data_IF_084741165048
#
_entry.id   IF_084741165048
#
_cell.length_a   1.000
_cell.length_b   1.000
_cell.length_c   1.000
_cell.angle_alpha   90.00
_cell.angle_beta   90.00
_cell.angle_gamma   90.00
#
_symmetry.space_group_name_H-M   'P 1'
#
loop_
_entity.id
_entity.type
_entity.pdbx_description
1 polymer ?
#
# COMPACT_ATOMS: atom_id res chain seq x y z
N UNK A 1 -6.62 -8.04 -2.29
CA UNK A 1 -7.06 -8.81 -3.29
C UNK A 1 -8.70 -9.75 -2.08
N UNK A 2 -9.69 -9.08 -2.43
CA UNK A 2 -11.08 -9.78 -1.35
C UNK A 2 -10.44 -10.12 -0.23
N UNK A 3 -9.21 -8.53 0.58
CA UNK A 3 -8.99 -8.50 1.99
C UNK A 3 -7.89 -9.86 2.06
N UNK A 4 -7.48 -10.26 0.92
CA UNK A 4 -5.99 -11.01 1.26
C UNK A 4 -5.03 -10.42 0.52
N UNK A 5 -3.98 -10.65 1.51
CA UNK A 5 -2.50 -10.47 0.38
C UNK A 5 -2.40 -11.16 0.00
N UNK A 6 -1.91 -9.95 -1.43
CA UNK A 6 -1.42 -10.44 -3.08
C UNK A 6 -0.15 -9.73 -3.45
N UNK A 7 0.73 -10.34 -4.45
CA UNK A 7 1.73 -10.10 -5.07
C UNK A 7 1.46 -9.39 -6.71
N UNK A 8 1.92 -8.07 -7.08
CA UNK A 8 1.50 -7.40 -8.25
C UNK A 8 2.92 -7.51 -8.67
N UNK A 9 2.86 -7.32 -10.29
CA UNK A 9 3.98 -7.34 -10.88
C UNK A 9 4.47 -5.52 -11.17
N UNK A 10 5.85 -5.38 -10.93
CA UNK A 10 5.52 -4.26 -11.58
C UNK A 10 5.37 -3.32 -12.65
N UNK A 11 5.61 -4.66 -13.46
CA UNK A 11 5.07 -4.16 -14.97
C UNK A 11 3.23 -3.74 -14.95
N UNK A 12 3.12 -4.27 -13.72
CA UNK A 12 1.52 -3.88 -13.91
C UNK A 12 1.03 -2.90 -12.75
N UNK A 13 2.56 -2.49 -11.78
CA UNK A 13 2.03 -1.73 -10.88
C UNK A 13 1.62 -0.31 -10.76
N UNK A 14 1.81 0.35 -11.69
CA UNK A 14 1.42 1.60 -12.24
C UNK A 14 -0.09 1.96 -12.28
N UNK A 15 -0.46 1.04 -13.31
CA UNK A 15 -1.63 1.18 -13.46
C UNK A 15 -2.45 0.89 -12.26
N UNK A 16 -2.24 -0.40 -11.72
CA UNK A 16 -2.86 -0.72 -10.48
C UNK A 16 -2.60 -0.08 -9.61
N UNK A 17 -1.85 0.96 -9.35
CA UNK A 17 -1.31 1.82 -7.85
C UNK A 17 -2.74 3.11 -8.54
N UNK A 18 -2.96 3.57 -9.53
CA UNK A 18 -3.78 4.50 -10.65
C UNK A 18 -5.20 3.89 -10.11
N UNK A 19 -5.60 3.20 -10.13
CA UNK A 19 -6.67 2.55 -9.75
C UNK A 19 -7.37 2.05 -8.76
N UNK A 20 -5.88 1.79 -8.25
CA UNK A 20 -6.95 1.84 -6.32
C UNK A 20 -6.61 2.70 -5.47
N UNK A 21 -5.90 4.06 -6.00
CA UNK A 21 -5.85 5.24 -5.50
C UNK A 21 -6.91 6.43 -6.28
N UNK A 22 -7.64 5.99 -7.10
CA UNK A 22 -8.22 6.74 -7.85
C UNK A 22 -7.98 8.15 -8.76
N UNK A 23 -6.46 8.22 -8.91
CA UNK A 23 -5.52 8.56 -9.43
C UNK A 23 -5.74 10.19 -8.27
N UNK A 24 -5.40 9.88 -7.08
CA UNK A 24 -5.10 10.43 -6.23
C UNK A 24 -3.54 9.98 -5.44
N UNK A 25 -2.72 11.21 -4.89
CA UNK A 25 -1.86 11.00 -4.39
C UNK A 25 -2.30 11.18 -2.80
N UNK A 26 -1.60 10.27 -1.75
CA UNK A 26 -2.43 10.72 -0.24
C UNK A 26 -2.78 12.11 0.10
N UNK A 27 -1.63 13.27 -0.25
CA UNK A 27 -1.99 14.77 -0.18
C UNK A 27 -3.19 15.07 0.02
N UNK A 28 -3.66 15.25 -1.32
CA UNK A 28 -4.53 15.49 -2.19
C UNK A 28 -5.90 14.74 -1.86
N UNK A 29 -5.63 13.21 -1.73
CA UNK A 29 -6.88 12.65 -1.29
C UNK A 29 -7.33 12.95 0.44
N UNK A 30 -6.08 13.16 1.14
CA UNK A 30 -6.64 13.94 2.29
C UNK A 30 -7.05 15.26 2.65
N UNK A 31 -6.70 16.12 1.63
CA UNK A 31 -7.30 17.57 1.48
C UNK A 31 -8.63 17.35 1.30
N UNK A 32 -9.02 16.85 -0.09
CA UNK A 32 -10.47 16.38 -0.28
C UNK A 32 -11.46 16.03 0.41
N UNK A 33 -10.91 15.48 2.10
CA UNK A 33 -11.30 15.19 2.91
C UNK A 33 -12.04 13.60 2.76
N UNK A 34 -11.18 12.75 1.93
CA UNK A 34 -11.61 11.27 1.27
C UNK A 34 -10.78 10.68 2.32
N UNK A 35 -9.75 10.84 2.86
CA UNK A 35 -8.50 9.97 3.67
C UNK A 35 -9.40 10.29 5.47
N UNK A 36 -8.90 9.58 5.97
CA UNK A 36 -9.42 9.55 7.49
C UNK A 36 -8.26 10.15 8.25
N UNK A 37 -8.34 10.74 9.38
CA UNK A 37 -7.16 11.46 9.86
C UNK A 37 -6.37 10.16 10.39
N UNK A 38 -6.82 8.83 10.93
CA UNK A 38 -5.93 7.86 11.44
C UNK A 38 -4.94 7.68 9.88
N UNK A 39 -5.05 7.57 8.77
CA UNK A 39 -4.84 7.29 7.79
C UNK A 39 -3.25 8.55 7.67
N UNK A 40 -3.81 9.66 7.69
CA UNK A 40 -2.85 10.82 7.70
C UNK A 40 -1.44 10.61 9.10
N UNK A 41 -1.90 10.28 10.11
CA UNK A 41 -1.46 10.01 11.16
C UNK A 41 -0.17 8.97 10.87
N UNK A 42 -0.41 7.99 10.03
CA UNK A 42 0.21 7.14 9.74
C UNK A 42 1.48 7.42 8.47
N UNK A 43 0.41 8.01 7.60
CA UNK A 43 1.20 8.58 6.27
C UNK A 43 2.36 9.63 6.65
N UNK A 44 2.37 10.33 7.90
CA UNK A 44 3.39 11.31 8.57
C UNK A 44 4.91 10.69 8.70
N UNK A 45 4.61 9.06 9.76
CA UNK A 45 5.24 9.04 10.24
C UNK A 45 6.27 8.55 9.02
N UNK A 46 6.25 8.76 7.73
CA UNK A 46 6.69 8.05 6.69
C UNK A 46 7.66 9.17 6.02
N UNK A 47 7.50 10.70 6.55
CA UNK A 47 8.01 11.89 5.89
C UNK A 47 9.71 11.54 6.24
N UNK A 48 10.15 11.07 7.46
CA UNK A 48 11.17 11.17 7.69
C UNK A 48 11.98 9.75 8.26
N UNK A 49 11.30 8.68 7.21
CA UNK A 49 11.69 7.62 7.53
C UNK A 49 10.85 6.10 6.54
N UNK A 50 12.13 5.87 5.93
CA UNK A 50 11.88 5.01 4.76
C UNK A 50 10.86 3.50 5.05
N UNK A 51 10.96 2.67 5.90
CA UNK A 51 10.47 1.80 6.34
C UNK A 51 10.20 1.80 7.91
N UNK A 52 9.09 1.33 8.29
CA UNK A 52 9.04 1.16 9.44
C UNK A 52 8.49 0.29 10.02
N UNK A 53 8.49 -0.96 10.94
CA UNK A 53 8.11 -2.05 11.14
C UNK A 53 6.93 -2.00 12.10
N UNK A 54 5.67 -2.98 11.28
CA UNK A 54 4.31 -2.35 11.91
C UNK A 54 4.00 -2.45 13.24
N UNK A 55 4.76 -2.95 13.90
CA UNK A 55 4.42 -2.94 15.54
C UNK A 55 5.33 -1.58 15.80
N UNK A 56 5.85 -1.13 15.45
CA UNK A 56 6.64 0.61 15.63
C UNK A 56 5.11 1.48 15.14
N UNK A 57 4.79 1.22 14.04
CA UNK A 57 3.83 1.75 13.21
C UNK A 57 2.47 2.56 14.40
N UNK A 58 1.96 1.23 15.59
CA UNK A 58 1.02 1.88 16.36
C UNK A 58 1.76 2.41 17.03
N UNK A 59 2.23 2.52 18.31
CA UNK A 59 3.12 2.86 19.04
C UNK A 59 3.23 4.56 18.31
N UNK A 60 3.87 4.38 17.46
CA UNK A 60 4.18 5.99 17.13
C UNK A 60 3.24 7.05 16.57
N UNK A 61 1.74 6.45 15.99
CA UNK A 61 1.22 7.38 15.18
C UNK A 61 -0.09 7.19 16.65
N UNK A 62 -0.08 6.97 17.70
CA UNK A 62 -0.80 7.35 19.00
C UNK A 62 -2.37 6.46 18.66
N UNK A 63 -2.36 5.72 17.53
CA UNK A 63 -3.79 5.45 17.23
C UNK A 63 -4.90 4.45 18.12
N UNK A 64 -5.75 4.73 18.88
CA UNK A 64 -6.03 3.70 19.94
C UNK A 64 -6.61 2.62 19.35
N UNK A 65 -7.68 2.87 18.44
CA UNK A 65 -8.99 2.13 18.39
C UNK A 65 -8.57 2.80 16.42
N UNK A 66 -8.93 1.47 15.94
CA UNK A 66 -8.91 1.09 14.63
C UNK A 66 -7.46 0.90 13.45
N UNK A 67 -6.76 1.15 14.36
CA UNK A 67 -5.09 0.81 13.77
C UNK A 67 -5.19 0.31 12.59
N UNK A 68 -5.36 -1.31 12.99
CA UNK A 68 -5.59 -2.04 11.89
C UNK A 68 -6.24 -2.18 10.58
N UNK A 69 -7.31 -1.69 10.35
CA UNK A 69 -8.53 -0.94 9.42
C UNK A 69 -7.21 0.43 8.86
N UNK A 70 -7.09 0.82 9.14
CA UNK A 70 -6.44 1.95 9.14
C UNK A 70 -4.89 1.59 8.19
N UNK A 71 -4.09 1.01 8.60
CA UNK A 71 -3.01 0.15 7.83
C UNK A 71 -3.29 -0.80 6.50
N UNK A 72 -4.87 -1.62 6.64
CA UNK A 72 -5.28 -2.77 5.96
C UNK A 72 -5.75 -1.30 4.63
N UNK A 73 -6.44 0.02 5.49
CA UNK A 73 -6.64 0.70 4.22
C UNK A 73 -5.61 1.52 3.13
N UNK A 74 -4.28 1.44 3.78
CA UNK A 74 -3.65 2.00 3.30
C UNK A 74 -2.81 1.12 1.93
N UNK A 75 -2.46 -0.66 2.68
CA UNK A 75 -2.43 -1.21 1.43
C UNK A 75 -3.00 -1.46 0.80
N UNK A 76 -4.72 -1.48 0.88
CA UNK A 76 -5.90 -1.76 -0.25
C UNK A 76 -5.54 -0.66 -1.17
N UNK A 77 -5.24 0.70 -0.69
CA UNK A 77 -5.29 1.55 -1.55
C UNK A 77 -3.43 2.12 -2.09
N UNK A 78 -3.03 0.71 -2.13
CA UNK A 78 -1.41 0.87 -2.31
C UNK A 78 -0.34 2.47 -1.91
N UNK A 79 -0.96 2.73 -1.02
CA UNK A 79 -0.24 3.93 -0.03
C UNK A 79 0.71 3.24 0.80
N UNK A 80 1.12 2.05 1.02
CA UNK A 80 2.06 1.56 1.99
C UNK A 80 2.13 -0.13 0.98
N UNK A 81 3.04 -0.65 1.28
CA UNK A 81 3.48 -2.00 0.58
C UNK A 81 4.21 -2.22 2.26
N UNK A 82 4.63 -3.91 2.05
CA UNK A 82 5.71 -4.34 2.76
C UNK A 82 7.03 -4.40 2.07
N UNK A 83 8.08 -3.75 2.67
CA UNK A 83 9.47 -3.48 2.09
C UNK A 83 10.45 -4.20 2.49
N UNK A 84 9.91 -4.90 3.50
CA UNK A 84 10.75 -6.40 4.52
C UNK A 84 10.08 -6.84 5.70
N UNK A 85 10.77 -7.90 6.12
CA UNK A 85 10.72 -8.28 7.36
C UNK A 85 12.03 -7.93 8.32
N UNK A 86 11.21 -8.10 9.66
CA UNK A 86 12.48 -8.17 10.78
C UNK A 86 12.04 -8.63 11.87
N UNK A 87 13.15 -9.01 13.03
CA UNK A 87 12.77 -9.43 14.32
C UNK A 87 12.88 -8.63 14.89
N UNK A 88 12.71 -8.75 16.45
CA UNK A 88 12.24 -8.34 17.53
C UNK A 88 13.59 -8.50 18.16
N UNK A 89 14.48 -7.62 18.97
CA UNK A 89 15.46 -7.99 19.47
C UNK A 89 15.12 -7.43 21.29
N UNK A 90 15.68 -8.61 21.89
CA UNK A 90 15.55 -8.27 23.20
C UNK A 90 17.33 -7.52 24.03
N UNK A 91 16.78 -7.24 25.43
CA UNK A 91 18.16 -6.05 25.78
C UNK A 91 19.25 -7.01 25.52
N UNK A 92 19.80 -7.84 24.74
CA UNK A 92 20.90 -8.67 24.58
C UNK A 92 21.10 -8.34 23.12
N UNK A 93 20.47 -7.92 22.35
CA UNK A 93 20.28 -7.37 21.14
C UNK A 93 20.24 -8.86 20.29
N UNK A 94 19.72 -9.59 20.80
CA UNK A 94 19.72 -11.46 20.51
C UNK A 94 17.94 -10.91 19.43
N UNK A 95 17.86 -11.58 18.38
CA UNK A 95 16.36 -11.94 17.22
C UNK A 95 15.65 -13.02 18.42
N UNK A 96 14.78 -12.47 18.22
CA UNK A 96 13.19 -13.30 18.82
C UNK A 96 12.16 -13.13 17.98
N UNK A 97 11.08 -14.57 18.34
CA UNK A 97 9.70 -14.18 17.73
C UNK A 97 10.17 -14.47 16.54
N UNK A 98 8.76 -13.98 15.91
CA UNK A 98 8.36 -14.19 14.20
C UNK A 98 8.85 -13.29 13.25
N UNK A 99 8.81 -13.44 12.48
CA UNK A 99 9.44 -12.21 11.55
C UNK A 99 7.77 -11.20 11.53
N UNK A 100 8.38 -9.93 11.56
CA UNK A 100 7.54 -9.16 11.36
C UNK A 100 7.58 -7.88 10.17
N UNK A 101 6.39 -7.92 9.50
CA UNK A 101 6.39 -7.36 8.08
C UNK A 101 7.17 -5.40 8.40
N UNK A 102 8.00 -4.81 8.08
CA UNK A 102 7.98 -3.70 7.81
C UNK A 102 7.26 -2.98 6.56
N UNK A 103 7.07 -1.73 6.88
CA UNK A 103 5.97 -1.01 5.22
C UNK A 103 6.73 -0.29 5.42
N UNK A 104 6.28 0.51 4.01
CA UNK A 104 7.22 1.43 3.34
C UNK A 104 6.31 2.00 1.68
N UNK A 105 6.01 3.08 2.25
CA UNK A 105 5.34 3.82 0.77
C UNK A 105 5.90 3.10 -0.20
N UNK A 106 5.31 2.66 -1.04
CA UNK A 106 5.66 2.10 -2.25
C UNK A 106 6.66 2.93 -3.25
N UNK A 107 6.77 4.06 -3.54
CA UNK A 107 7.56 5.46 -3.86
C UNK A 107 9.07 4.98 -3.53
N UNK A 108 9.30 4.32 -2.35
CA UNK A 108 10.24 4.86 -2.03
C UNK A 108 11.38 3.27 -1.99
N UNK A 109 10.21 2.20 -2.05
CA UNK A 109 10.77 0.96 -2.30
C UNK A 109 11.11 0.59 -3.82
N UNK A 110 9.79 1.04 -4.52
CA UNK A 110 10.50 0.75 -6.59
C UNK A 110 10.20 1.69 -6.92
N UNK A 111 10.39 3.16 -6.40
CA UNK A 111 10.90 4.54 -7.35
C UNK A 111 9.27 4.98 -7.81
N UNK A 112 9.82 6.37 -7.88
CA UNK A 112 8.14 7.30 -7.75
C UNK A 112 7.53 7.10 -9.31
N UNK A 113 8.51 6.98 -10.46
CA UNK A 113 8.79 6.62 -11.75
C UNK A 113 7.59 5.05 -12.19
N UNK A 114 8.19 4.41 -11.89
CA UNK A 114 7.20 2.73 -11.38
C UNK A 114 5.54 3.53 -10.53
N UNK A 115 5.84 3.63 -9.31
CA UNK A 115 4.24 3.67 -9.11
C UNK A 115 3.72 5.05 -9.48
N UNK A 116 4.06 6.09 -9.94
CA UNK A 116 3.08 7.15 -10.44
C UNK A 116 2.48 7.49 -11.81
N UNK A 117 4.01 5.93 -12.73
CA UNK A 117 3.49 6.15 -14.32
C UNK A 117 2.38 6.02 -15.14
N UNK A 118 1.58 5.76 -14.13
CA UNK A 118 -0.18 5.89 -14.82
C UNK A 118 -1.01 7.35 -14.67
N UNK A 119 -0.45 8.28 -13.56
CA UNK A 119 -0.95 9.30 -13.41
C UNK A 119 -1.67 10.31 -14.55
N UNK A 120 -0.91 10.43 -15.70
CA UNK A 120 -1.55 10.83 -16.89
C UNK A 120 -2.47 10.20 -17.62
N UNK A 121 -2.98 8.84 -16.93
CA UNK A 121 -4.33 8.34 -17.45
C UNK A 121 -5.76 8.11 -16.32
N UNK A 122 -6.86 8.60 -16.75
CA UNK A 122 -8.12 7.76 -15.56
C UNK A 122 -7.71 6.45 -14.95
N UNK A 123 -8.51 6.30 -14.19
CA UNK A 123 -8.55 5.12 -13.25
C UNK A 123 -9.46 4.08 -13.97
N UNK A 124 -10.03 4.03 -14.75
CA UNK A 124 -11.07 3.44 -16.04
C UNK A 124 -9.69 3.00 -17.28
N UNK A 125 -9.09 3.85 -17.83
CA UNK A 125 -8.13 3.48 -18.53
C UNK A 125 -7.14 2.26 -17.99
N UNK A 126 -6.56 2.67 -16.89
CA UNK A 126 -5.79 1.80 -15.91
C UNK A 126 -6.29 0.40 -15.61
N UNK A 127 -7.66 0.19 -15.09
CA UNK A 127 -8.59 -1.08 -15.35
C UNK A 127 -8.19 -1.65 -16.88
N UNK A 128 -8.84 -0.87 -17.88
CA UNK A 128 -9.11 -1.82 -19.10
C UNK A 128 -7.34 -2.46 -19.36
N UNK A 129 -6.64 -1.72 -18.88
CA UNK A 129 -5.26 -1.99 -19.27
C UNK A 129 -4.85 -3.30 -18.52
N UNK A 130 -5.05 -3.20 -17.35
CA UNK A 130 -5.21 -4.42 -16.51
C UNK A 130 -6.02 -5.79 -16.64
N UNK A 131 -6.91 -5.36 -17.32
CA UNK A 131 -8.11 -6.60 -18.17
C UNK A 131 -7.34 -6.92 -19.11
N UNK A 132 -7.27 -6.26 -19.53
CA UNK A 132 -5.84 -6.45 -20.95
C UNK A 132 -5.11 -7.68 -20.88
N UNK A 133 -4.44 -7.02 -20.09
CA UNK A 133 -3.23 -7.92 -19.74
C UNK A 133 -3.41 -8.95 -18.61
N UNK A 134 -4.40 -9.30 -17.81
CA UNK A 134 -4.85 -10.90 -17.17
C UNK A 134 -5.46 -11.46 -18.00
N UNK A 135 -6.36 -10.84 -19.20
CA UNK A 135 -7.01 -11.69 -20.41
C UNK A 135 -6.25 -13.14 -20.33
N UNK A 136 -5.27 -13.23 -20.82
CA UNK A 136 -4.68 -14.76 -21.11
C UNK A 136 -4.36 -15.50 -19.65
N UNK A 137 -4.85 -14.79 -18.75
CA UNK A 137 -4.55 -15.92 -17.04
C UNK A 137 -5.72 -15.96 -16.80
N UNK A 138 -6.52 -15.33 -16.96
CA UNK A 138 -8.36 -15.87 -16.67
C UNK A 138 -9.01 -16.34 -16.94
N UNK A 139 -9.57 -17.75 -16.57
CA UNK A 139 -11.02 -17.95 -16.59
C UNK A 139 -11.42 -17.23 -16.17
N UNK A 140 -13.37 -16.92 -16.64
CA UNK A 140 -14.29 -16.16 -16.13
C UNK A 140 -14.39 -15.13 -15.03
N UNK A 141 -12.81 -14.48 -14.13
CA UNK A 141 -12.82 -14.05 -13.41
C UNK A 141 -11.89 -12.75 -13.08
N UNK A 142 -11.57 -12.68 -13.52
CA UNK A 142 -10.56 -11.32 -13.68
C UNK A 142 -11.34 -10.03 -13.05
N UNK A 143 -11.89 -9.91 -13.28
CA UNK A 143 -12.79 -8.49 -13.04
C UNK A 143 -13.03 -8.69 -11.34
N UNK A 144 -13.19 -9.76 -10.52
CA UNK A 144 -13.38 -9.46 -9.22
C UNK A 144 -11.77 -9.37 -8.57
N UNK A 145 -11.05 -9.71 -9.42
CA UNK A 145 -9.85 -9.37 -8.51
C UNK A 145 -9.30 -8.17 -8.45
N UNK A 146 -9.88 -6.93 -9.42
CA UNK A 146 -9.35 -5.85 -9.46
C UNK A 146 -10.62 -4.49 -8.85
N UNK A 147 -11.95 -5.51 -8.58
CA UNK A 147 -12.53 -4.47 -7.68
C UNK A 147 -12.14 -4.15 -6.03
N UNK A 148 -12.42 -3.33 -5.36
CA UNK A 148 -11.90 -2.75 -4.59
C UNK A 148 -12.02 -3.87 -3.15
#
# INVERSE_FOLDING_TARGET
FGGKAGFVSLNCYSDFANLRRDGYDFDALYEDGKAPHSSMCIMKLFENRNSIPSYEIKALSGIQKGFQSAVARLQIQTYLTISGFTRRRNKRSEEYGWPIAELSPPELVFGEDIVRGAYGRSPEESLMRLEERLRPYAGCGASSLLSP
#
